data_IF_412096487049
#
_entry.id   IF_412096487049
#
_cell.length_a   1.000
_cell.length_b   1.000
_cell.length_c   1.000
_cell.angle_alpha   90.00
_cell.angle_beta   90.00
_cell.angle_gamma   90.00
#
_symmetry.space_group_name_H-M   'P 1'
#
loop_
_entity.id
_entity.type
_entity.pdbx_description
1 polymer ?
#
# COMPACT_ATOMS: atom_id res chain seq x y z
N UNK A 1 -6.37 -0.52 10.72
CA UNK A 1 -6.75 0.83 10.77
C UNK A 1 -5.30 1.35 10.99
N UNK A 2 -4.72 2.27 10.66
CA UNK A 2 -3.37 2.77 11.41
C UNK A 2 -3.63 3.98 12.13
N UNK A 3 -3.10 3.95 13.23
CA UNK A 3 -3.16 5.22 14.35
C UNK A 3 -2.23 5.86 14.28
N UNK A 4 -1.70 6.98 14.82
CA UNK A 4 -0.65 7.49 15.37
C UNK A 4 -1.37 8.79 16.73
N UNK A 5 -0.12 8.12 17.64
CA UNK A 5 -0.50 9.36 19.06
C UNK A 5 0.71 10.42 18.81
N UNK A 6 0.17 11.02 18.78
CA UNK A 6 0.46 12.73 18.45
C UNK A 6 -0.07 13.99 19.49
N UNK A 7 0.73 14.76 19.75
CA UNK A 7 0.80 15.58 21.08
C UNK A 7 0.15 17.24 19.87
N UNK A 8 -0.19 16.83 18.66
CA UNK A 8 0.29 18.32 17.88
C UNK A 8 -0.72 17.34 16.39
N UNK A 9 -1.39 18.92 15.60
CA UNK A 9 -1.90 18.55 14.07
C UNK A 9 -0.20 18.44 13.05
N UNK A 10 0.38 17.14 13.31
CA UNK A 10 1.17 17.07 11.97
C UNK A 10 1.11 16.55 10.90
N UNK A 11 1.74 16.86 9.68
CA UNK A 11 1.38 16.60 8.77
C UNK A 11 1.92 15.24 8.26
N UNK A 12 1.28 14.28 6.87
CA UNK A 12 1.45 12.87 7.44
C UNK A 12 1.54 12.77 5.67
N UNK A 13 3.14 11.93 5.18
CA UNK A 13 3.17 11.38 3.81
C UNK A 13 2.56 10.03 4.05
N UNK A 14 1.40 9.59 2.69
CA UNK A 14 1.22 7.93 2.57
C UNK A 14 1.54 7.63 1.22
N UNK A 15 1.99 6.28 1.66
CA UNK A 15 2.41 5.10 0.11
C UNK A 15 2.22 4.21 0.15
N UNK A 16 1.71 3.56 -0.99
CA UNK A 16 1.54 2.60 -0.94
C UNK A 16 2.06 1.94 -2.19
N UNK A 17 2.22 0.74 -1.60
CA UNK A 17 3.54 -0.58 -2.00
C UNK A 17 3.01 -1.84 -2.53
N UNK A 18 2.66 -2.73 -3.53
CA UNK A 18 1.77 -3.93 -4.18
C UNK A 18 3.05 -4.87 -4.22
N UNK A 19 2.96 -6.01 -3.71
CA UNK A 19 4.35 -7.01 -4.17
C UNK A 19 3.25 -8.16 -4.49
N UNK A 20 3.68 -8.74 -5.53
CA UNK A 20 3.25 -10.14 -6.10
C UNK A 20 3.60 -11.20 -4.88
N UNK A 21 2.96 -12.46 -4.50
CA UNK A 21 3.02 -13.24 -3.46
C UNK A 21 2.70 -14.34 -4.14
N UNK A 22 3.40 -15.41 -4.14
CA UNK A 22 2.90 -17.04 -4.07
C UNK A 22 2.53 -17.40 -2.24
N UNK A 23 2.65 -18.77 -2.00
CA UNK A 23 1.94 -19.30 -1.17
C UNK A 23 3.10 -19.16 0.29
N UNK A 24 4.50 -19.20 -0.31
CA UNK A 24 5.14 -18.85 0.69
C UNK A 24 6.12 -17.65 0.77
N UNK A 25 6.26 -17.17 -0.26
CA UNK A 25 7.19 -15.71 -0.80
C UNK A 25 6.40 -14.48 -1.25
N UNK A 26 6.79 -13.07 -0.92
CA UNK A 26 6.47 -12.25 -2.11
C UNK A 26 7.77 -11.75 -2.65
N UNK A 27 7.21 -11.54 -3.95
CA UNK A 27 8.38 -10.63 -4.76
C UNK A 27 8.66 -9.45 -3.97
N UNK A 28 9.65 -8.81 -4.97
CA UNK A 28 10.07 -7.25 -4.88
C UNK A 28 8.89 -6.39 -5.25
N UNK A 29 8.72 -5.13 -5.01
CA UNK A 29 7.77 -4.48 -5.01
C UNK A 29 7.12 -4.20 -6.30
N UNK A 30 6.11 -3.95 -7.56
CA UNK A 30 6.12 -3.84 -8.69
C UNK A 30 5.74 -2.45 -8.85
N UNK A 31 6.29 -2.67 -9.66
CA UNK A 31 6.37 -0.64 -9.98
C UNK A 31 5.01 -0.27 -10.26
N UNK A 32 4.48 0.32 -10.11
CA UNK A 32 2.50 0.52 -10.47
C UNK A 32 3.16 1.75 -11.73
N UNK A 33 2.54 1.70 -12.41
CA UNK A 33 2.40 1.98 -13.47
C UNK A 33 1.89 3.83 -13.62
N UNK A 34 1.84 4.66 -14.12
CA UNK A 34 1.56 6.11 -13.61
C UNK A 34 0.33 5.96 -13.81
N UNK A 35 -0.61 4.67 -13.93
CA UNK A 35 -2.55 4.65 -14.28
C UNK A 35 -2.97 4.60 -13.01
N UNK A 36 -2.07 3.89 -11.85
CA UNK A 36 -2.54 3.78 -10.26
C UNK A 36 -2.78 4.83 -9.71
N UNK A 37 -3.90 5.19 -9.65
CA UNK A 37 -4.17 6.44 -8.55
C UNK A 37 -4.11 5.86 -7.12
N UNK A 38 -3.20 7.20 -6.29
CA UNK A 38 -3.15 6.93 -5.18
C UNK A 38 -3.70 8.51 -4.64
N UNK A 39 -4.90 8.55 -3.85
CA UNK A 39 -5.73 9.72 -3.55
C UNK A 39 -5.66 9.75 -1.92
N UNK A 40 -4.58 10.37 -0.92
CA UNK A 40 -4.21 9.98 0.31
C UNK A 40 -4.08 8.33 0.96
N UNK A 41 -5.46 7.92 1.39
CA UNK A 41 -5.44 6.60 1.91
C UNK A 41 -6.08 5.33 0.99
N UNK A 42 -6.61 6.49 -0.26
CA UNK A 42 -7.26 5.19 -0.96
C UNK A 42 -5.87 4.76 -2.14
N UNK A 43 -6.38 3.64 -2.38
CA UNK A 43 -5.79 2.93 -3.66
C UNK A 43 -6.57 2.43 -4.75
N UNK A 44 -6.39 3.09 -5.70
CA UNK A 44 -7.27 2.34 -7.00
C UNK A 44 -6.69 1.95 -7.81
N UNK A 45 -6.82 0.74 -8.13
CA UNK A 45 -6.50 -0.08 -9.47
C UNK A 45 -7.36 -0.30 -10.36
N UNK A 46 -7.25 0.11 -11.48
CA UNK A 46 -7.49 0.17 -12.99
C UNK A 46 -8.17 -1.59 -12.91
N UNK A 47 -8.77 -2.41 -13.44
CA UNK A 47 -9.06 -3.16 -13.99
C UNK A 47 -8.06 -3.76 -14.90
N UNK A 48 -7.67 -5.17 -14.72
CA UNK A 48 -6.48 -5.35 -15.92
C UNK A 48 -5.51 -5.13 -15.42
N UNK A 49 -4.83 -4.68 -14.71
CA UNK A 49 -3.47 -3.84 -14.14
C UNK A 49 -2.66 -4.86 -13.81
N UNK A 50 -3.35 -5.98 -13.01
CA UNK A 50 -2.28 -6.98 -12.20
C UNK A 50 -2.93 -8.24 -12.75
N UNK A 51 -1.90 -9.26 -13.49
CA UNK A 51 -2.02 -10.19 -13.50
C UNK A 51 -2.91 -11.60 -12.52
N UNK A 52 -3.50 -12.33 -12.73
CA UNK A 52 -3.79 -13.08 -11.76
C UNK A 52 -2.87 -13.85 -10.91
N UNK A 53 -2.94 -13.58 -9.54
CA UNK A 53 -2.46 -13.93 -8.62
C UNK A 53 -2.67 -14.01 -7.10
N UNK A 54 -1.40 -13.86 -6.18
CA UNK A 54 -1.69 -13.26 -4.08
C UNK A 54 -1.18 -11.92 -4.72
N UNK A 55 -2.10 -10.69 -4.26
CA UNK A 55 -1.07 -9.60 -3.91
C UNK A 55 -0.97 -9.33 -2.61
N UNK A 56 0.31 -8.37 -2.03
CA UNK A 56 0.31 -7.78 -0.61
C UNK A 56 0.28 -6.69 -0.99
N UNK A 57 -0.88 -6.05 -0.68
CA UNK A 57 -0.94 -4.07 -0.95
C UNK A 57 -0.91 -4.05 0.87
N UNK A 58 -0.03 -2.66 0.98
CA UNK A 58 0.63 -2.17 2.34
C UNK A 58 0.16 -0.84 1.89
N UNK A 59 -0.14 -0.14 3.04
CA UNK A 59 -0.37 1.09 3.46
C UNK A 59 0.78 1.51 4.36
N UNK A 60 1.89 2.33 3.68
CA UNK A 60 2.12 3.11 5.00
C UNK A 60 2.46 4.28 5.10
N UNK A 61 2.51 5.15 6.42
CA UNK A 61 2.10 6.57 6.79
C UNK A 61 3.39 7.19 7.61
N UNK A 62 3.67 7.97 6.98
CA UNK A 62 5.60 8.93 7.40
C UNK A 62 4.71 10.02 8.13
N UNK A 63 4.97 10.26 9.50
CA UNK A 63 4.52 12.13 9.98
C UNK A 63 6.29 12.41 9.09
N UNK A 64 5.82 13.81 8.40
CA UNK A 64 6.72 14.04 7.93
C UNK A 64 7.46 15.57 9.38
N UNK A 65 7.27 15.72 10.02
CA UNK A 65 7.24 16.20 10.73
C UNK A 65 8.63 15.66 11.80
N UNK A 66 8.10 14.66 11.73
CA UNK A 66 9.29 13.03 12.31
C UNK A 66 9.36 11.94 11.36
N UNK A 67 10.09 12.03 10.64
CA UNK A 67 9.90 10.53 10.03
C UNK A 67 10.40 9.33 10.68
N UNK A 68 10.93 9.80 11.73
CA UNK A 68 11.18 8.18 12.18
C UNK A 68 9.34 7.76 12.65
N UNK A 69 8.65 8.34 13.19
CA UNK A 69 6.78 7.51 13.49
C UNK A 69 6.91 7.45 12.24
N UNK A 70 6.90 5.85 11.68
CA UNK A 70 5.52 5.46 10.77
C UNK A 70 4.67 4.47 11.50
N UNK A 71 4.42 4.05 10.52
CA UNK A 71 2.93 3.21 10.64
C UNK A 71 2.64 2.33 9.49
N UNK A 72 2.67 1.24 9.14
CA UNK A 72 2.07 0.33 8.06
C UNK A 72 0.29 -0.24 8.43
N UNK A 73 0.23 -0.80 7.47
CA UNK A 73 -0.69 -1.69 7.25
C UNK A 73 -1.21 -2.44 5.94
N UNK A 74 -1.11 -3.88 6.27
CA UNK A 74 -1.12 -4.78 4.96
C UNK A 74 -2.45 -5.44 4.48
N UNK A 75 -3.13 -5.76 3.62
CA UNK A 75 -3.60 -6.94 3.07
C UNK A 75 -3.53 -7.25 2.13
N UNK A 76 -3.93 -8.73 2.22
CA UNK A 76 -3.88 -9.85 1.45
C UNK A 76 -5.03 -10.09 0.03
N UNK A 77 -5.10 -9.98 -0.99
CA UNK A 77 -6.07 -9.81 -2.47
C UNK A 77 -5.56 -11.06 -3.10
N UNK A 78 -6.43 -11.58 -3.37
CA UNK A 78 -6.40 -12.80 -4.73
C UNK A 78 -7.49 -12.96 -5.82
N UNK A 79 -6.51 -12.10 -6.78
CA UNK A 79 -7.07 -11.87 -8.77
C UNK A 79 -7.40 -13.51 -8.96
N UNK A 80 -9.00 -13.95 -9.24
CA UNK A 80 -9.32 -15.14 -10.10
C UNK A 80 -9.76 -14.77 -11.37
N UNK A 81 -9.82 -15.62 -12.47
CA UNK A 81 -10.38 -15.49 -13.03
C UNK A 81 -11.88 -15.83 -13.10
N UNK A 82 -12.77 -14.83 -13.00
CA UNK A 82 -14.11 -15.47 -13.24
C UNK A 82 -14.80 -15.89 -14.23
#
# INVERSE_FOLDING_TARGET
>A
MIQFNCDGSLSTTTKWTIKNCTSTRCSFEIVLNEKVMTIYSELYIPSRTLDYGVYQLTLSVTMIDSPNLKASSSVYVRITAT
#
